data_IF_896097227843
#
_entry.id   IF_896097227843
#
_cell.length_a   1.000
_cell.length_b   1.000
_cell.length_c   1.000
_cell.angle_alpha   90.00
_cell.angle_beta   90.00
_cell.angle_gamma   90.00
#
_symmetry.space_group_name_H-M   'P 1'
#
loop_
_entity.id
_entity.type
_entity.pdbx_description
1 polymer ?
#
# COMPACT_ATOMS: atom_id res chain seq x y z
N UNK A 1 2.01 -4.99 -13.89
CA UNK A 1 2.03 -3.61 -13.04
C UNK A 1 3.09 -2.91 -13.08
N UNK A 2 2.92 -2.09 -12.91
CA UNK A 2 4.19 -0.55 -13.14
C UNK A 2 5.34 -1.04 -12.93
N UNK A 3 6.77 -1.01 -13.58
CA UNK A 3 7.74 -2.34 -13.19
C UNK A 3 8.70 -1.81 -12.06
N UNK A 4 7.95 -0.46 -11.42
CA UNK A 4 8.45 0.23 -10.01
C UNK A 4 8.07 -0.40 -8.59
N UNK A 5 6.84 -1.33 -9.16
CA UNK A 5 5.98 -1.27 -7.96
C UNK A 5 6.54 -3.38 -7.85
N UNK A 6 6.88 -3.57 -9.29
CA UNK A 6 7.09 -5.27 -9.60
C UNK A 6 8.42 -5.24 -8.53
N UNK A 7 9.12 -4.28 -8.25
CA UNK A 7 10.46 -4.13 -8.06
C UNK A 7 10.59 -4.55 -6.29
N UNK A 8 9.55 -3.34 -5.61
CA UNK A 8 9.29 -3.69 -4.83
C UNK A 8 8.53 -4.82 -3.82
N UNK A 9 7.92 -5.33 -5.04
CA UNK A 9 7.46 -6.83 -4.44
C UNK A 9 8.10 -7.69 -4.47
N UNK A 10 9.05 -7.63 -5.01
CA UNK A 10 10.35 -8.78 -5.52
C UNK A 10 11.46 -8.40 -3.72
N UNK A 11 11.66 -7.40 -3.52
CA UNK A 11 12.42 -6.63 -2.21
C UNK A 11 11.85 -7.25 -0.73
N UNK A 12 9.95 -7.02 -1.06
CA UNK A 12 9.59 -6.78 0.20
C UNK A 12 8.72 -8.17 0.85
N UNK A 13 9.74 -9.49 0.59
CA UNK A 13 8.84 -10.31 0.79
C UNK A 13 7.64 -11.11 1.55
N UNK A 14 8.01 -10.23 2.92
CA UNK A 14 7.35 -10.03 4.00
C UNK A 14 5.95 -8.87 4.03
N UNK A 15 6.02 -8.29 3.44
CA UNK A 15 4.69 -7.97 2.60
C UNK A 15 3.72 -8.39 1.70
N UNK A 16 2.65 -8.39 2.50
CA UNK A 16 1.68 -8.56 0.80
C UNK A 16 0.78 -7.89 0.28
N UNK A 17 1.56 -7.99 -1.85
CA UNK A 17 0.89 -6.32 -1.97
C UNK A 17 -0.94 -7.17 -2.59
N UNK A 18 -1.57 -6.46 -2.40
CA UNK A 18 -3.01 -6.59 -3.30
C UNK A 18 -3.09 -5.68 -3.90
N UNK A 19 -3.70 -6.01 -5.59
CA UNK A 19 -4.22 -4.77 -6.24
C UNK A 19 -6.38 -4.46 -5.88
N UNK A 20 -6.37 -4.00 -5.92
CA UNK A 20 -8.16 -3.55 -6.03
C UNK A 20 -8.36 -2.70 -6.99
N UNK A 21 -9.00 -3.12 -8.12
CA UNK A 21 -9.98 -1.89 -9.05
C UNK A 21 -10.92 -1.92 -9.09
N UNK A 22 -11.46 -0.26 -8.51
CA UNK A 22 -12.20 0.34 -8.26
C UNK A 22 -13.32 0.66 -9.47
N UNK A 23 -13.05 0.39 -10.55
CA UNK A 23 -14.23 0.70 -12.00
C UNK A 23 -15.02 -0.63 -11.29
N UNK A 24 -14.70 -1.85 -10.86
CA UNK A 24 -16.11 -2.71 -10.52
C UNK A 24 -16.47 -2.90 -9.67
N UNK A 25 -15.94 -1.87 -7.94
CA UNK A 25 -16.58 -1.81 -6.97
C UNK A 25 -16.82 -0.42 -6.57
N UNK A 26 -17.26 0.04 -7.53
CA UNK A 26 -17.84 1.79 -7.30
C UNK A 26 -18.36 2.36 -5.57
N UNK A 27 -19.33 1.31 -5.15
CA UNK A 27 -19.78 1.75 -3.84
C UNK A 27 -18.76 1.23 -2.91
N UNK A 28 -17.97 0.58 -2.72
CA UNK A 28 -17.03 0.23 -1.90
C UNK A 28 -15.88 0.97 -1.74
N UNK A 29 -15.27 1.34 -3.48
CA UNK A 29 -14.47 2.97 -3.39
C UNK A 29 -15.08 3.82 -2.53
N UNK A 30 -16.08 4.07 -3.21
CA UNK A 30 -17.11 5.28 -2.50
C UNK A 30 -16.90 5.40 -1.04
N UNK A 31 -17.17 4.47 -0.56
CA UNK A 31 -17.04 4.11 0.93
C UNK A 31 -16.06 3.97 2.08
N UNK A 32 -14.53 3.59 0.77
CA UNK A 32 -12.89 3.59 0.89
C UNK A 32 -12.90 5.13 1.24
N UNK A 33 -13.35 6.08 0.41
CA UNK A 33 -13.25 7.42 -0.03
C UNK A 33 -11.86 7.49 -0.98
N UNK A 34 -11.82 6.73 -1.92
CA UNK A 34 -10.71 6.85 -2.68
C UNK A 34 -11.37 7.58 -3.65
N UNK A 35 -10.36 9.27 -3.69
CA UNK A 35 -10.44 10.16 -4.12
C UNK A 35 -9.91 10.28 -5.41
N UNK A 36 -8.56 9.68 -5.93
CA UNK A 36 -7.54 10.03 -6.53
C UNK A 36 -7.00 8.53 -6.93
N UNK A 37 -6.42 8.05 -8.14
CA UNK A 37 -5.95 7.07 -8.23
C UNK A 37 -4.61 7.13 -8.90
N UNK A 38 -2.98 6.36 -9.01
CA UNK A 38 -3.20 5.21 -7.38
C UNK A 38 -3.34 5.64 -6.07
N UNK A 39 -3.62 5.05 -5.37
CA UNK A 39 -3.75 5.13 -3.99
C UNK A 39 -3.37 3.68 -3.08
N UNK A 40 -2.42 4.00 -2.94
CA UNK A 40 -1.68 3.11 -1.91
C UNK A 40 -2.32 3.14 -0.57
N UNK A 41 -2.89 2.00 0.36
CA UNK A 41 -2.76 1.52 1.54
C UNK A 41 -1.54 0.75 2.32
N UNK A 42 -1.60 0.96 3.13
CA UNK A 42 -1.09 0.50 4.24
C UNK A 42 -1.79 -0.47 5.69
N UNK A 43 -1.70 -1.70 5.41
CA UNK A 43 -2.50 -2.31 6.27
C UNK A 43 -1.39 -3.11 7.04
N UNK A 44 -1.92 -3.20 9.00
CA UNK A 44 -1.32 -3.59 10.11
C UNK A 44 -1.79 -4.73 10.58
N UNK A 45 -1.94 -5.71 11.12
CA UNK A 45 -3.41 -6.39 11.98
C UNK A 45 -4.77 -5.58 11.68
N UNK A 46 -5.22 -5.41 10.54
CA UNK A 46 -6.82 -4.79 10.37
C UNK A 46 -6.83 -3.68 10.56
N UNK A 47 -5.68 -2.88 10.56
CA UNK A 47 -5.80 -1.36 10.58
C UNK A 47 -5.16 -0.85 9.93
N UNK A 48 -5.84 0.41 9.16
CA UNK A 48 -5.12 0.95 8.34
C UNK A 48 -3.95 1.97 9.00
N UNK A 49 -2.78 1.74 8.71
CA UNK A 49 -1.90 2.65 9.06
C UNK A 49 -1.28 4.02 8.69
N UNK A 50 -1.23 3.88 7.17
CA UNK A 50 -1.03 5.17 6.06
C UNK A 50 -1.41 4.93 4.56
N UNK A 51 -1.32 6.23 4.08
CA UNK A 51 -1.87 6.22 2.79
C UNK A 51 -1.15 7.10 2.04
N UNK A 52 -0.73 7.02 0.70
CA UNK A 52 0.02 7.15 -0.19
C UNK A 52 -1.20 7.63 -1.42
N UNK A 53 -1.20 8.59 -1.90
CA UNK A 53 -1.88 8.91 -3.19
C UNK A 53 -1.12 9.48 -4.14
N UNK A 54 -1.22 9.20 -5.63
CA UNK A 54 -0.11 9.48 -6.93
C UNK A 54 1.08 7.99 -6.59
N UNK A 55 1.49 8.29 -7.89
CA UNK A 55 2.38 7.31 -8.18
C UNK A 55 4.24 7.38 -7.95
N UNK A 56 3.88 7.48 -6.51
CA UNK A 56 5.29 7.99 -5.56
C UNK A 56 6.46 6.63 -5.07
N UNK A 57 7.31 5.70 -5.86
CA UNK A 57 6.86 4.93 -5.92
C UNK A 57 8.51 4.83 -4.49
N UNK A 58 9.18 5.99 -4.58
CA UNK A 58 10.28 6.20 -3.30
C UNK A 58 9.58 6.44 -2.00
N UNK A 59 8.47 7.33 -1.85
CA UNK A 59 7.79 7.33 -1.01
C UNK A 59 7.41 5.65 -0.26
N UNK A 60 6.77 5.14 -1.02
CA UNK A 60 6.40 3.49 -0.82
C UNK A 60 7.76 2.76 0.14
N UNK A 61 8.65 2.73 -0.97
CA UNK A 61 9.71 2.15 -0.27
C UNK A 61 10.00 2.60 0.97
N UNK A 62 9.87 4.07 1.44
CA UNK A 62 9.94 4.47 2.71
C UNK A 62 9.11 3.88 3.79
N UNK A 63 8.00 4.16 3.51
CA UNK A 63 6.66 4.31 4.48
C UNK A 63 7.01 2.45 4.44
N UNK A 64 7.70 1.57 3.37
CA UNK A 64 7.28 -0.13 3.74
C UNK A 64 8.54 -0.07 4.84
N UNK A 65 9.75 -0.04 4.31
CA UNK A 65 11.23 0.54 5.52
C UNK A 65 11.05 0.96 6.74
N UNK A 66 10.09 1.47 7.06
CA UNK A 66 9.62 2.51 7.76
C UNK A 66 8.93 1.62 8.90
N UNK A 67 7.73 0.98 8.68
CA UNK A 67 6.91 0.15 9.35
C UNK A 67 7.39 -1.33 9.72
N UNK A 68 8.40 -1.57 8.74
CA UNK A 68 8.89 -3.76 8.80
C UNK A 68 10.06 -3.20 10.08
N UNK A 69 10.87 -2.00 9.86
CA UNK A 69 11.38 -1.57 11.70
C UNK A 69 10.61 -1.70 12.70
N UNK A 70 9.67 -0.46 12.57
CA UNK A 70 8.69 -0.17 14.15
C UNK A 70 8.23 -2.05 14.22
N UNK A 71 7.51 -2.79 13.50
CA UNK A 71 6.93 -3.94 13.69
C UNK A 71 7.61 -5.26 13.84
N UNK A 72 9.44 -5.00 14.30
CA UNK A 72 10.07 -5.68 14.51
C UNK A 72 10.34 -5.67 15.87
N UNK A 73 10.68 -4.04 16.48
CA UNK A 73 10.80 -4.24 17.67
C UNK A 73 9.15 -4.33 18.59
N UNK A 74 8.26 -4.59 18.22
CA UNK A 74 7.28 -4.82 18.59
C UNK A 74 6.73 -6.25 18.93
N UNK A 75 7.28 -7.10 18.25
CA UNK A 75 7.39 -8.64 18.61
C UNK A 75 8.58 -9.48 19.54
#
# INVERSE_FOLDING_TARGET
MHKELDKLTAAFKSVKFAKFNCGNYQEFSTRQRIRSLPTFRLFYKGRCLDEITGAKPVQLRQLLTHYLFMTSMSA
#
